data_IF_374878864253
#
_entry.id   IF_374878864253
#
_cell.length_a   1.000
_cell.length_b   1.000
_cell.length_c   1.000
_cell.angle_alpha   90.00
_cell.angle_beta   90.00
_cell.angle_gamma   90.00
#
_symmetry.space_group_name_H-M   'P 1'
#
loop_
_entity.id
_entity.type
_entity.pdbx_description
1 polymer ?
#
# COMPACT_ATOMS: atom_id res chain seq x y z
N UNK A 1 -20.63 -21.75 36.33
CA UNK A 1 -20.35 -22.49 34.50
C UNK A 1 -21.18 -21.32 33.90
N UNK A 2 -20.76 -20.66 33.32
CA UNK A 2 -21.25 -19.55 32.26
C UNK A 2 -20.80 -20.00 30.93
N UNK A 3 -21.66 -20.54 30.16
CA UNK A 3 -21.39 -20.78 28.48
C UNK A 3 -21.34 -18.95 28.05
N UNK A 4 -20.40 -18.68 27.28
CA UNK A 4 -19.97 -17.64 26.25
C UNK A 4 -20.72 -17.48 25.36
N UNK A 5 -21.29 -17.10 24.16
CA UNK A 5 -21.54 -16.78 23.23
C UNK A 5 -20.63 -17.76 22.08
N UNK A 6 -21.35 -18.15 21.19
CA UNK A 6 -20.36 -18.87 19.64
C UNK A 6 -19.58 -17.67 19.50
N UNK A 7 -18.12 -18.03 18.54
CA UNK A 7 -17.11 -17.23 17.91
C UNK A 7 -17.75 -16.52 16.72
N UNK A 8 -18.29 -15.68 16.15
CA UNK A 8 -18.76 -14.95 15.20
C UNK A 8 -17.90 -15.57 13.76
N UNK A 9 -18.24 -16.58 12.81
CA UNK A 9 -17.33 -17.40 11.94
C UNK A 9 -17.13 -16.11 10.91
N UNK A 10 -15.78 -15.52 10.99
CA UNK A 10 -14.92 -15.45 10.26
C UNK A 10 -14.85 -16.46 8.91
N UNK A 11 -16.04 -15.94 7.40
CA UNK A 11 -16.07 -16.80 6.86
C UNK A 11 -14.91 -17.39 6.09
N UNK A 12 -14.17 -18.25 6.34
CA UNK A 12 -13.32 -19.08 5.87
C UNK A 12 -13.18 -18.81 4.12
N UNK A 13 -12.41 -18.61 3.84
CA UNK A 13 -12.06 -18.43 2.39
C UNK A 13 -12.10 -20.00 1.72
N UNK A 14 -13.17 -20.58 0.93
CA UNK A 14 -13.14 -22.01 0.45
C UNK A 14 -11.92 -22.18 -0.75
N UNK A 15 -11.56 -23.11 -0.87
CA UNK A 15 -10.50 -23.12 -2.21
C UNK A 15 -11.30 -23.10 -3.62
N UNK A 16 -12.57 -23.41 -3.45
CA UNK A 16 -13.40 -23.12 -4.62
C UNK A 16 -13.43 -21.74 -4.62
N UNK A 17 -13.58 -20.58 -4.19
CA UNK A 17 -13.83 -19.11 -4.14
C UNK A 17 -12.32 -18.93 -4.24
N UNK A 18 -11.57 -18.93 -3.52
CA UNK A 18 -10.12 -18.64 -3.87
C UNK A 18 -9.65 -18.93 -5.88
N UNK A 19 -10.09 -20.22 -5.87
CA UNK A 19 -9.81 -20.59 -7.32
C UNK A 19 -10.33 -19.33 -8.51
N UNK A 20 -11.96 -19.37 -8.01
CA UNK A 20 -12.40 -18.56 -8.74
C UNK A 20 -12.10 -17.07 -8.84
N UNK A 21 -11.97 -16.58 -7.49
CA UNK A 21 -11.90 -15.05 -7.76
C UNK A 21 -10.31 -14.75 -8.57
N UNK A 22 -9.07 -16.02 -8.52
CA UNK A 22 -7.87 -15.61 -8.98
C UNK A 22 -8.04 -15.93 -10.45
N UNK A 23 -8.80 -17.12 -10.93
CA UNK A 23 -9.25 -17.03 -12.47
C UNK A 23 -9.50 -15.90 -13.02
N UNK A 24 -10.22 -14.99 -12.03
CA UNK A 24 -10.85 -13.04 -12.76
C UNK A 24 -9.95 -13.01 -13.24
N UNK A 25 -8.85 -12.47 -12.63
CA UNK A 25 -7.61 -11.78 -12.76
C UNK A 25 -6.37 -12.79 -13.78
N UNK A 26 -6.60 -13.53 -14.36
CA UNK A 26 -5.44 -14.24 -15.34
C UNK A 26 -5.24 -13.42 -16.21
N UNK A 27 -6.35 -12.64 -17.08
CA UNK A 27 -5.87 -11.42 -17.89
C UNK A 27 -5.58 -10.40 -17.45
N UNK A 28 -6.20 -9.98 -16.31
CA UNK A 28 -5.33 -8.31 -15.46
C UNK A 28 -4.00 -9.05 -15.50
N UNK A 29 -3.95 -9.88 -14.80
CA UNK A 29 -2.30 -10.11 -14.32
C UNK A 29 -1.66 -10.66 -15.76
N UNK A 30 -2.02 -11.19 -16.86
CA UNK A 30 -1.24 -11.26 -17.55
C UNK A 30 -0.75 -9.79 -18.13
N UNK A 31 -1.75 -9.10 -18.38
CA UNK A 31 -1.91 -7.52 -19.22
C UNK A 31 -0.56 -7.07 -18.00
N UNK A 32 -0.43 -7.08 -16.86
CA UNK A 32 0.41 -6.21 -15.45
C UNK A 32 1.87 -6.92 -16.19
N UNK A 33 1.84 -8.33 -16.32
CA UNK A 33 3.21 -8.97 -16.61
C UNK A 33 4.00 -8.71 -18.18
N UNK A 34 3.04 -8.15 -18.63
CA UNK A 34 3.56 -7.93 -20.41
C UNK A 34 3.54 -6.05 -20.12
N UNK A 35 2.67 -5.80 -19.69
CA UNK A 35 3.76 -4.33 -19.17
C UNK A 35 4.75 -3.56 -18.25
N UNK A 36 5.40 -4.85 -17.64
CA UNK A 36 6.46 -4.82 -16.92
C UNK A 36 7.78 -5.86 -17.33
N UNK A 37 7.53 -6.28 -18.54
CA UNK A 37 8.04 -7.20 -18.88
C UNK A 37 8.75 -8.48 -17.96
N UNK A 38 7.67 -8.94 -17.25
CA UNK A 38 7.72 -10.11 -15.72
C UNK A 38 7.97 -11.40 -16.68
N UNK A 39 9.21 -11.71 -16.99
CA UNK A 39 9.39 -13.08 -17.37
C UNK A 39 8.63 -14.11 -17.04
N UNK A 40 9.05 -14.25 -15.67
CA UNK A 40 8.88 -15.44 -14.78
C UNK A 40 7.83 -14.67 -13.38
N UNK A 41 6.88 -15.27 -13.40
CA UNK A 41 5.63 -14.68 -12.25
C UNK A 41 6.33 -15.93 -11.07
N UNK A 42 6.88 -15.03 -10.17
CA UNK A 42 7.53 -15.89 -8.82
C UNK A 42 6.02 -15.87 -7.15
N UNK A 43 5.15 -15.77 -7.92
CA UNK A 43 3.77 -15.19 -7.02
C UNK A 43 3.53 -16.90 -6.83
N UNK A 44 3.42 -17.27 -5.28
CA UNK A 44 3.50 -18.04 -4.94
C UNK A 44 1.25 -17.92 -4.10
N UNK A 45 0.94 -19.50 -4.38
CA UNK A 45 -0.36 -18.69 -3.77
C UNK A 45 -0.55 -20.76 -3.02
N UNK A 46 -0.71 -20.70 -1.23
CA UNK A 46 -1.03 -21.71 -0.73
C UNK A 46 -2.16 -21.65 -0.11
N UNK A 47 -3.11 -22.86 0.17
CA UNK A 47 -4.37 -22.47 0.40
C UNK A 47 -5.11 -23.96 0.58
N UNK A 48 -4.83 -24.81 1.59
CA UNK A 48 -5.39 -26.17 2.29
C UNK A 48 -4.54 -26.78 0.82
N UNK A 49 -5.26 -27.32 -0.10
CA UNK A 49 -5.08 -28.84 -0.75
C UNK A 49 -4.75 -27.57 -2.82
N UNK A 50 -5.30 -25.96 -2.64
CA UNK A 50 -4.42 -24.96 -3.78
C UNK A 50 -2.94 -25.32 -3.41
N UNK A 51 -2.47 -24.59 -4.67
CA UNK A 51 -1.08 -24.96 -4.84
C UNK A 51 -0.85 -24.48 -5.74
N UNK A 52 0.08 -22.98 -5.87
CA UNK A 52 0.21 -22.48 -7.37
C UNK A 52 1.61 -21.62 -7.13
N UNK A 53 1.81 -21.84 -8.37
CA UNK A 53 3.51 -20.68 -8.56
C UNK A 53 4.73 -21.46 -7.87
N UNK A 54 5.94 -20.94 -7.88
CA UNK A 54 7.22 -22.27 -7.31
C UNK A 54 7.04 -22.25 -5.68
N UNK A 55 6.40 -21.42 -4.73
CA UNK A 55 6.01 -21.53 -3.34
C UNK A 55 5.23 -23.23 -3.39
N UNK A 56 4.45 -23.37 -4.23
CA UNK A 56 4.05 -25.16 -4.68
C UNK A 56 4.79 -26.11 -4.58
N UNK A 57 5.85 -25.97 -4.36
CA UNK A 57 6.88 -26.97 -4.61
C UNK A 57 7.65 -27.13 -3.09
N UNK A 58 7.73 -26.48 -2.17
CA UNK A 58 8.35 -26.05 -0.81
C UNK A 58 7.60 -26.43 0.23
N UNK A 59 7.31 -27.79 0.75
CA UNK A 59 6.56 -27.91 1.49
C UNK A 59 5.17 -28.93 2.27
N UNK A 60 5.99 -29.67 2.89
CA UNK A 60 5.37 -31.21 3.35
C UNK A 60 3.82 -31.09 4.21
N UNK A 61 3.63 -29.91 4.29
CA UNK A 61 2.30 -29.89 5.31
C UNK A 61 1.27 -28.51 4.49
N UNK A 62 0.48 -28.74 4.26
CA UNK A 62 -0.40 -27.35 4.18
C UNK A 62 -0.66 -26.50 5.23
N UNK A 63 -0.12 -25.58 4.89
CA UNK A 63 -0.50 -23.98 5.84
C UNK A 63 -1.81 -24.40 6.02
N UNK A 64 -2.53 -23.89 7.38
CA UNK A 64 -4.00 -23.81 7.99
C UNK A 64 -4.84 -22.43 7.36
N UNK A 65 -3.93 -21.78 7.03
CA UNK A 65 -4.37 -20.58 6.24
C UNK A 65 -4.00 -19.90 4.73
N UNK A 66 -4.31 -19.21 3.86
CA UNK A 66 -3.92 -18.45 3.16
C UNK A 66 -2.54 -18.17 2.96
N UNK A 67 -1.62 -18.38 2.10
CA UNK A 67 -0.54 -18.07 2.29
C UNK A 67 0.08 -17.24 0.75
N UNK A 68 0.40 -16.31 0.65
CA UNK A 68 0.51 -15.33 -0.44
C UNK A 68 2.18 -15.16 -0.38
N UNK A 69 3.64 -15.61 -1.07
CA UNK A 69 4.51 -15.51 -1.22
C UNK A 69 4.97 -14.54 -2.74
N UNK A 70 6.17 -14.34 -2.68
CA UNK A 70 6.85 -14.02 -3.97
C UNK A 70 6.96 -12.38 -4.30
N UNK A 71 7.79 -11.71 -5.11
CA UNK A 71 8.16 -10.52 -5.39
C UNK A 71 7.05 -9.72 -6.72
N UNK A 72 6.31 -10.64 -7.40
CA UNK A 72 5.74 -10.09 -8.29
C UNK A 72 4.68 -8.94 -8.55
N UNK A 73 4.79 -7.70 -9.07
CA UNK A 73 4.20 -7.05 -9.31
C UNK A 73 2.29 -7.35 -9.08
N UNK A 74 2.12 -8.54 -9.65
CA UNK A 74 0.32 -9.27 -9.88
C UNK A 74 0.39 -9.47 -7.67
N UNK A 75 0.99 -9.97 -6.80
CA UNK A 75 1.16 -10.28 -5.63
C UNK A 75 0.20 -9.35 -5.14
N UNK A 76 -0.02 -8.15 -5.06
CA UNK A 76 -0.91 -6.88 -4.33
C UNK A 76 -2.41 -6.90 -4.88
N UNK A 77 -2.23 -7.12 -6.24
CA UNK A 77 -3.68 -7.22 -6.62
C UNK A 77 -4.58 -8.41 -6.32
N UNK A 78 -3.42 -9.80 -6.24
CA UNK A 78 -4.36 -10.71 -5.67
C UNK A 78 -4.54 -10.40 -4.26
N UNK A 79 -3.80 -9.69 -3.39
CA UNK A 79 -4.15 -9.76 -1.85
C UNK A 79 -5.43 -8.92 -2.12
N UNK A 80 -5.58 -7.84 -2.88
CA UNK A 80 -6.73 -6.75 -2.77
C UNK A 80 -8.38 -7.30 -3.09
N UNK A 81 -7.96 -8.12 -4.27
CA UNK A 81 -8.81 -9.10 -4.63
C UNK A 81 -9.89 -9.91 -3.71
N UNK A 82 -8.90 -11.02 -3.23
CA UNK A 82 -8.85 -11.80 -1.78
C UNK A 82 -9.42 -10.84 -1.02
N UNK A 83 -9.46 -9.89 -0.37
CA UNK A 83 -9.83 -9.13 0.77
C UNK A 83 -11.26 -8.77 0.14
N UNK A 84 -11.37 -8.39 -1.40
CA UNK A 84 -12.72 -8.30 -1.62
C UNK A 84 -13.82 -9.02 -2.03
N UNK A 85 -13.31 -10.13 -2.19
CA UNK A 85 -14.23 -11.74 -2.37
C UNK A 85 -14.43 -12.13 -0.66
N UNK A 86 -12.93 -12.07 0.22
CA UNK A 86 -13.71 -12.17 1.75
C UNK A 86 -14.73 -11.04 2.15
N UNK A 87 -14.34 -9.94 2.32
CA UNK A 87 -15.85 -8.74 2.41
C UNK A 87 -17.03 -8.98 2.19
N UNK A 88 -16.88 -9.27 0.71
CA UNK A 88 -18.42 -9.50 0.31
C UNK A 88 -19.08 -11.25 0.50
N UNK A 89 -17.95 -12.29 0.98
CA UNK A 89 -18.98 -12.96 1.56
C UNK A 89 -19.17 -13.30 3.21
N UNK A 90 -18.15 -12.54 3.81
CA UNK A 90 -18.59 -12.00 4.94
C UNK A 90 -20.30 -11.29 5.20
N UNK A 91 -20.30 -10.24 4.06
CA UNK A 91 -21.36 -9.40 4.39
C UNK A 91 -22.48 -10.41 3.87
N UNK A 92 -22.62 -11.10 2.73
CA UNK A 92 -23.47 -11.80 1.48
C UNK A 92 -23.46 -13.20 2.10
N UNK A 93 -22.78 -13.77 2.54
CA UNK A 93 -22.35 -15.52 2.41
C UNK A 93 -23.34 -16.11 2.74
N UNK A 94 -23.61 -16.07 4.22
CA UNK A 94 -25.01 -16.61 4.67
C UNK A 94 -26.24 -16.63 3.70
N UNK A 95 -26.36 -15.91 2.47
CA UNK A 95 -27.60 -15.83 1.45
C UNK A 95 -27.24 -16.66 0.34
N UNK A 96 -25.97 -16.63 0.37
CA UNK A 96 -25.77 -17.63 -1.00
C UNK A 96 -25.28 -18.86 -1.43
N UNK A 97 -26.30 -19.20 -2.04
CA UNK A 97 -26.05 -20.92 -2.09
C UNK A 97 -24.88 -21.21 -3.49
N UNK A 98 -24.42 -20.48 -3.87
CA UNK A 98 -23.01 -20.97 -4.78
C UNK A 98 -22.18 -19.89 -4.38
N UNK A 99 -21.05 -19.80 -3.63
CA UNK A 99 -20.31 -18.84 -3.60
C UNK A 99 -19.34 -18.61 -4.24
N UNK A 100 -18.27 -19.56 -4.56
CA UNK A 100 -17.79 -19.40 -5.97
C UNK A 100 -18.31 -18.56 -7.03
N UNK A 101 -19.24 -18.87 -7.86
CA UNK A 101 -19.77 -18.01 -8.46
C UNK A 101 -20.19 -16.63 -8.59
N UNK A 102 -21.08 -16.62 -7.35
CA UNK A 102 -20.84 -15.23 -6.71
C UNK A 102 -20.06 -14.10 -7.02
N UNK A 103 -19.07 -14.98 -5.93
CA UNK A 103 -17.37 -14.31 -6.00
C UNK A 103 -16.59 -14.19 -7.09
N UNK A 104 -16.78 -14.70 -8.38
CA UNK A 104 -17.09 -14.48 -9.65
C UNK A 104 -17.21 -13.08 -10.13
N UNK A 105 -18.20 -13.46 -10.11
CA UNK A 105 -19.34 -11.89 -10.90
C UNK A 105 -18.98 -10.76 -9.94
N UNK A 106 -18.97 -10.83 -8.56
CA UNK A 106 -18.53 -9.91 -7.87
C UNK A 106 -17.49 -8.81 -8.31
N UNK A 107 -16.18 -10.16 -8.22
CA UNK A 107 -14.72 -9.91 -8.93
C UNK A 107 -14.82 -9.22 -9.95
N UNK A 108 -15.43 -9.91 -11.34
CA UNK A 108 -15.75 -9.10 -12.09
C UNK A 108 -16.16 -7.77 -12.34
N UNK A 109 -16.73 -7.57 -11.37
CA UNK A 109 -17.77 -6.22 -11.82
C UNK A 109 -16.94 -5.32 -10.44
N UNK A 110 -16.27 -5.69 -9.66
CA UNK A 110 -15.30 -4.90 -8.91
C UNK A 110 -13.69 -4.65 -9.17
N UNK A 111 -13.33 -5.43 -10.15
CA UNK A 111 -11.35 -5.46 -10.23
C UNK A 111 -11.42 -3.87 -10.52
N UNK A 112 -11.70 -3.42 -11.43
CA UNK A 112 -11.65 -1.81 -11.96
C UNK A 112 -11.27 -1.12 -10.62
N UNK A 113 -12.52 -1.35 -9.53
CA UNK A 113 -12.44 -0.41 -8.59
C UNK A 113 -11.00 -0.35 -7.70
N UNK A 114 -11.06 -1.95 -7.59
CA UNK A 114 -9.61 -2.16 -6.63
C UNK A 114 -8.70 -1.85 -7.66
N UNK A 115 -8.40 -2.02 -8.84
CA UNK A 115 -7.52 -1.43 -9.28
C UNK A 115 -7.13 -0.26 -9.23
N UNK A 116 -8.23 1.01 -9.18
CA UNK A 116 -8.87 2.33 -8.71
C UNK A 116 -8.01 2.70 -7.08
N UNK A 117 -8.80 1.70 -6.46
CA UNK A 117 -8.22 2.06 -5.10
C UNK A 117 -6.49 1.53 -4.19
N UNK A 118 -6.77 1.01 -4.99
CA UNK A 118 -5.15 0.74 -4.70
C UNK A 118 -4.23 1.53 -5.28
N UNK A 119 -4.38 1.89 -6.56
CA UNK A 119 -3.26 3.05 -7.09
C UNK A 119 -3.57 4.41 -6.32
N UNK A 120 -5.14 4.75 -6.03
CA UNK A 120 -5.25 6.09 -4.88
C UNK A 120 -4.08 5.76 -4.17
N UNK A 121 -4.05 4.60 -2.98
CA UNK A 121 -3.89 4.53 -1.73
C UNK A 121 -2.04 4.66 -1.77
N UNK A 122 -1.47 4.80 -3.01
CA UNK A 122 -0.62 5.09 -3.00
C UNK A 122 -0.13 6.77 -4.09
N UNK A 123 -1.07 7.10 -3.74
CA UNK A 123 -0.78 8.18 -4.46
C UNK A 123 -1.09 8.58 -5.46
N UNK A 124 -1.24 7.67 -6.34
CA UNK A 124 -0.68 7.63 -8.44
C UNK A 124 -2.16 7.40 -8.78
N UNK A 125 -2.90 8.53 -8.58
CA UNK A 125 -4.11 8.45 -8.96
C UNK A 125 -4.83 8.67 -10.15
N UNK A 126 -3.38 9.33 -10.95
CA UNK A 126 -3.41 9.32 -12.61
C UNK A 126 -3.88 8.32 -13.27
N UNK A 127 -4.57 8.42 -14.36
CA UNK A 127 -4.75 7.32 -15.25
C UNK A 127 -3.91 7.58 -16.44
N UNK A 128 -2.80 6.07 -16.74
CA UNK A 128 -1.80 6.08 -17.86
C UNK A 128 -2.77 6.16 -19.06
N UNK A 129 -3.56 5.85 -19.03
CA UNK A 129 -4.43 6.03 -20.49
C UNK A 129 -4.55 7.44 -20.84
N UNK A 130 -5.52 7.80 -20.09
CA UNK A 130 -5.92 9.24 -19.98
C UNK A 130 -5.03 10.48 -20.16
N UNK A 131 -3.66 10.07 -19.19
CA UNK A 131 -2.37 10.89 -18.72
C UNK A 131 -2.11 11.87 -20.51
N UNK A 132 -1.95 10.77 -21.70
CA UNK A 132 -1.44 10.84 -23.05
C UNK A 132 -2.06 11.52 -23.77
N UNK A 133 -4.23 11.98 -23.26
CA UNK A 133 -5.29 12.81 -24.19
C UNK A 133 -4.60 14.17 -23.28
N UNK A 134 -4.59 14.06 -22.11
CA UNK A 134 -5.28 15.24 -21.40
C UNK A 134 -3.88 16.57 -21.60
N UNK A 135 -4.17 17.42 -20.89
CA UNK A 135 -3.63 19.13 -21.01
C UNK A 135 -1.75 18.75 -21.45
N UNK A 136 -1.46 17.91 -19.89
CA UNK A 136 -0.10 17.98 -20.27
C UNK A 136 0.49 16.88 -21.16
N UNK A 137 -0.25 15.43 -21.41
CA UNK A 137 0.51 14.84 -22.68
C UNK A 137 -0.01 15.50 -24.24
N UNK A 138 -1.01 16.47 -24.39
CA UNK A 138 -0.77 17.48 -25.37
C UNK A 138 0.20 18.53 -25.68
N UNK A 139 0.82 18.71 -24.46
CA UNK A 139 1.43 19.52 -24.31
C UNK A 139 3.11 19.08 -24.66
N UNK A 140 3.27 17.98 -24.76
CA UNK A 140 4.56 17.02 -25.08
C UNK A 140 4.91 17.27 -26.27
N UNK A 141 6.15 16.76 -26.79
CA UNK A 141 6.41 17.33 -28.15
C UNK A 141 6.27 16.54 -29.25
N UNK A 142 6.30 15.26 -28.52
CA UNK A 142 6.22 13.69 -29.97
C UNK A 142 5.50 12.85 -29.06
N UNK A 143 4.69 11.75 -29.62
CA UNK A 143 4.28 10.61 -29.16
C UNK A 143 5.42 9.84 -28.02
N UNK A 144 6.08 9.85 -28.53
CA UNK A 144 7.65 9.22 -27.66
C UNK A 144 7.35 9.77 -26.32
N UNK A 145 7.41 11.14 -26.06
CA UNK A 145 7.35 11.47 -24.86
C UNK A 145 5.88 11.59 -24.16
N UNK A 146 4.78 11.54 -24.67
CA UNK A 146 3.34 11.06 -24.09
C UNK A 146 3.31 9.30 -24.10
N UNK A 147 3.97 8.60 -24.42
CA UNK A 147 4.02 7.42 -24.12
C UNK A 147 4.92 7.15 -23.09
N UNK A 148 6.04 7.76 -22.68
CA UNK A 148 6.76 7.65 -21.19
C UNK A 148 6.05 8.39 -20.13
N UNK A 149 5.45 9.81 -20.25
CA UNK A 149 4.66 9.83 -18.87
C UNK A 149 3.62 9.44 -18.62
N UNK A 150 3.00 8.17 -19.93
CA UNK A 150 1.94 7.16 -19.79
C UNK A 150 2.52 5.83 -19.21
N UNK A 151 3.49 6.02 -19.40
CA UNK A 151 4.47 4.68 -18.47
C UNK A 151 5.11 4.93 -17.26
N UNK A 152 5.51 6.50 -17.23
CA UNK A 152 5.78 6.98 -15.46
C UNK A 152 4.63 6.87 -14.99
N UNK A 153 3.78 7.15 -14.85
CA UNK A 153 2.05 7.26 -14.37
C UNK A 153 1.78 5.82 -13.89
N UNK A 154 1.92 5.26 -14.86
CA UNK A 154 2.00 3.41 -14.62
C UNK A 154 2.34 2.77 -13.81
N UNK A 155 4.32 3.45 -13.92
CA UNK A 155 5.23 2.78 -12.85
C UNK A 155 4.80 3.57 -11.50
N UNK A 156 4.52 4.64 -11.35
CA UNK A 156 3.95 5.14 -9.92
C UNK A 156 3.12 4.68 -9.21
N UNK A 157 2.16 3.99 -9.92
CA UNK A 157 1.21 2.90 -9.84
C UNK A 157 1.26 1.62 -8.86
N UNK A 158 2.60 1.55 -8.77
CA UNK A 158 2.91 -0.17 -8.51
C UNK A 158 3.73 -0.01 -7.10
N UNK A 159 3.73 -1.31 -6.19
CA UNK A 159 4.10 -1.58 -5.75
C UNK A 159 5.64 -2.20 -5.11
N UNK A 160 5.80 -3.05 -6.42
CA UNK A 160 6.72 -3.82 -6.87
C UNK A 160 8.22 -2.97 -6.89
N UNK A 161 9.68 -3.82 -5.42
CA UNK A 161 10.44 -2.87 -5.53
C UNK A 161 11.00 -2.41 -6.59
N UNK A 162 11.30 -1.03 -6.48
CA UNK A 162 11.94 -0.31 -7.40
C UNK A 162 13.70 -0.35 -7.28
N UNK A 163 14.33 -1.02 -7.84
CA UNK A 163 15.84 -0.40 -7.28
C UNK A 163 16.09 0.59 -7.58
N UNK A 164 16.03 1.84 -7.36
CA UNK A 164 16.34 2.72 -7.80
C UNK A 164 16.02 3.55 -9.11
N UNK A 165 16.89 4.94 -9.79
CA UNK A 165 16.40 5.54 -10.87
C UNK A 165 16.94 4.71 -11.89
N UNK A 166 17.86 3.79 -11.88
CA UNK A 166 18.23 3.28 -13.39
C UNK A 166 17.57 2.14 -13.60
N UNK A 167 17.28 1.61 -12.79
CA UNK A 167 16.06 0.19 -13.06
C UNK A 167 14.73 0.98 -13.56
N UNK A 168 13.92 2.36 -13.13
CA UNK A 168 12.97 2.71 -13.89
C UNK A 168 13.21 3.19 -15.00
N UNK A 169 14.63 3.87 -15.46
CA UNK A 169 15.06 4.65 -16.97
C UNK A 169 15.12 3.13 -18.00
N UNK A 170 15.35 1.83 -17.30
CA UNK A 170 15.61 0.81 -18.11
C UNK A 170 14.26 0.56 -18.50
N UNK A 171 13.11 0.43 -17.37
CA UNK A 171 12.14 -0.41 -17.71
C UNK A 171 11.32 0.89 -18.63
N UNK A 172 11.28 1.91 -18.40
CA UNK A 172 10.73 2.93 -19.43
C UNK A 172 11.24 2.85 -21.07
N UNK A 173 12.46 2.63 -20.99
CA UNK A 173 13.50 2.05 -22.56
C UNK A 173 12.75 0.69 -22.97
N UNK A 174 12.52 0.10 -22.50
CA UNK A 174 11.83 -1.30 -23.05
C UNK A 174 10.73 -1.49 -23.06
N UNK A 175 10.01 -0.71 -22.65
CA UNK A 175 8.42 -0.32 -22.70
C UNK A 175 8.30 0.42 -24.25
N UNK A 176 9.07 1.38 -24.45
CA UNK A 176 9.28 2.37 -25.39
C UNK A 176 9.61 1.79 -26.71
N UNK A 177 10.82 0.80 -26.60
CA UNK A 177 11.11 -0.38 -27.42
C UNK A 177 9.81 -1.23 -28.11
N UNK A 178 9.39 -1.75 -27.20
CA UNK A 178 8.09 -3.05 -27.71
C UNK A 178 6.92 -1.83 -27.64
N UNK A 179 6.80 -0.73 -28.08
CA UNK A 179 5.57 0.31 -28.25
C UNK A 179 6.12 0.78 -29.48
N UNK A 180 7.02 1.00 -30.20
CA UNK A 180 7.62 1.73 -31.13
C UNK A 180 8.32 1.08 -31.75
N UNK A 181 8.85 0.05 -31.59
CA UNK A 181 10.14 -0.96 -32.16
C UNK A 181 11.70 -0.56 -32.87
N UNK A 182 11.97 0.37 -31.67
CA UNK A 182 13.62 0.70 -31.75
C UNK A 182 14.37 -0.19 -30.90
N UNK A 183 15.60 -0.25 -31.02
CA UNK A 183 16.57 -1.04 -30.14
C UNK A 183 16.60 0.11 -28.62
N UNK A 184 16.59 -1.33 -27.35
CA UNK A 184 16.23 -0.45 -25.90
C UNK A 184 17.52 0.62 -25.86
N UNK A 185 18.97 0.21 -26.23
CA UNK A 185 20.15 1.08 -26.01
C UNK A 185 19.75 2.76 -26.72
N UNK A 186 18.81 2.65 -27.99
CA UNK A 186 18.69 3.73 -28.23
C UNK A 186 17.88 4.68 -27.60
N UNK A 187 16.25 3.95 -26.56
CA UNK A 187 15.61 4.72 -25.79
C UNK A 187 16.45 4.54 -24.56
N UNK A 188 17.57 4.21 -23.75
CA UNK A 188 18.18 4.35 -22.68
C UNK A 188 18.80 5.83 -22.92
N UNK A 189 19.78 6.15 -24.00
CA UNK A 189 19.82 7.35 -24.00
C UNK A 189 19.06 8.63 -24.10
N UNK A 190 17.90 8.59 -24.47
CA UNK A 190 16.65 9.28 -24.95
C UNK A 190 15.52 9.65 -23.48
N UNK A 191 15.17 8.59 -22.63
CA UNK A 191 14.49 8.57 -21.35
C UNK A 191 14.83 9.49 -20.52
N UNK A 192 16.12 10.05 -20.37
CA UNK A 192 16.62 10.62 -19.05
C UNK A 192 16.18 12.36 -19.61
N UNK A 193 16.74 12.61 -20.98
CA UNK A 193 15.92 14.13 -21.82
C UNK A 193 14.42 14.19 -21.61
N UNK A 194 13.46 12.75 -21.91
CA UNK A 194 12.10 12.97 -22.17
C UNK A 194 11.24 12.88 -20.82
N UNK A 195 12.92 12.41 -19.90
CA UNK A 195 11.59 12.65 -18.53
C UNK A 195 12.15 14.28 -17.80
N UNK A 196 12.89 14.99 -18.12
CA UNK A 196 13.34 15.95 -17.73
C UNK A 196 12.28 16.66 -18.54
N UNK A 197 11.66 17.22 -19.98
CA UNK A 197 11.02 17.99 -20.53
C UNK A 197 9.39 17.20 -19.89
N UNK A 198 9.34 16.10 -19.69
CA UNK A 198 8.04 15.80 -19.01
C UNK A 198 7.80 16.39 -18.01
N UNK A 199 8.54 16.19 -16.73
CA UNK A 199 8.88 16.68 -15.68
C UNK A 199 8.64 18.43 -15.67
N UNK A 200 9.37 19.21 -16.95
CA UNK A 200 9.07 20.38 -16.95
C UNK A 200 7.34 20.78 -17.27
N UNK A 201 7.01 20.41 -18.16
CA UNK A 201 5.94 20.21 -18.85
C UNK A 201 5.09 20.01 -18.12
N UNK A 202 4.70 18.91 -16.65
CA UNK A 202 3.62 18.37 -15.54
C UNK A 202 4.04 19.82 -14.46
N UNK A 203 5.18 20.53 -14.29
CA UNK A 203 5.32 21.45 -13.33
C UNK A 203 4.75 22.63 -13.66
N UNK A 204 4.03 22.69 -15.06
CA UNK A 204 3.17 24.25 -15.25
C UNK A 204 2.22 23.71 -15.03
N UNK A 205 0.96 24.66 -14.92
CA UNK A 205 0.00 24.89 -14.55
C UNK A 205 -0.87 24.75 -12.79
N UNK A 206 -1.84 24.57 -12.77
CA UNK A 206 -2.28 24.60 -11.32
C UNK A 206 -1.83 23.50 -10.31
N UNK A 207 -1.62 24.09 -9.29
CA UNK A 207 -0.84 23.61 -8.21
C UNK A 207 -1.83 22.25 -7.51
N UNK A 208 -1.66 21.31 -7.51
CA UNK A 208 -2.29 19.87 -6.39
C UNK A 208 -2.35 19.87 -5.39
N UNK A 209 -3.64 20.53 -4.71
CA UNK A 209 -3.20 20.11 -2.96
C UNK A 209 -3.52 18.33 -2.78
N UNK A 210 -2.57 18.00 -2.29
CA UNK A 210 -1.99 17.05 -1.81
C UNK A 210 -2.21 16.63 -0.34
N UNK A 211 -1.93 18.15 0.09
CA UNK A 211 -2.58 17.70 1.81
C UNK A 211 -4.04 17.92 2.03
N UNK A 212 -4.41 18.36 3.28
CA UNK A 212 -6.02 18.20 3.57
C UNK A 212 -6.37 19.49 3.11
N UNK A 213 -7.86 19.40 3.45
CA UNK A 213 -8.61 20.88 3.28
C UNK A 213 -7.88 21.99 4.61
N UNK A 214 -7.58 21.27 5.46
CA UNK A 214 -7.15 21.99 6.74
C UNK A 214 -5.64 22.43 6.81
N UNK A 215 -5.01 21.65 6.43
CA UNK A 215 -3.50 22.06 6.34
C UNK A 215 -3.22 21.55 4.41
N UNK A 216 -3.31 22.59 3.64
CA UNK A 216 -2.99 22.54 2.10
C UNK A 216 -1.41 22.44 2.11
N UNK A 217 -1.75 21.38 1.31
CA UNK A 217 -0.08 20.99 0.41
C UNK A 217 -0.09 21.30 -1.00
N UNK A 218 0.67 22.61 -1.27
CA UNK A 218 -0.38 22.63 -2.87
C UNK A 218 2.15 22.20 -3.75
N UNK A 219 1.63 21.06 -4.49
CA UNK A 219 2.63 20.79 -5.26
C UNK A 219 2.31 20.32 -6.46
N UNK A 220 3.14 20.61 -7.58
CA UNK A 220 2.74 20.33 -8.73
C UNK A 220 2.65 18.80 -9.49
N UNK A 221 1.78 18.84 -10.82
CA UNK A 221 0.91 17.43 -10.54
C UNK A 221 1.92 16.53 -10.33
N UNK A 222 3.37 16.38 -11.46
CA UNK A 222 4.41 15.81 -11.69
C UNK A 222 4.75 15.36 -10.18
N UNK A 223 4.49 16.23 -8.87
CA UNK A 223 5.25 15.80 -7.80
C UNK A 223 4.20 14.95 -6.92
N UNK A 224 2.56 15.23 -7.41
CA UNK A 224 1.40 15.00 -6.55
C UNK A 224 1.52 13.51 -7.49
N UNK A 225 2.18 13.05 -8.65
CA UNK A 225 1.43 12.07 -9.14
C UNK A 225 2.16 10.83 -9.80
N UNK A 226 3.78 11.54 -9.94
CA UNK A 226 4.49 10.64 -10.38
C UNK A 226 5.81 10.48 -9.22
N UNK A 227 6.46 11.14 -8.92
CA UNK A 227 7.39 11.58 -7.81
C UNK A 227 6.96 11.10 -6.63
N UNK A 228 6.23 11.71 -5.56
CA UNK A 228 5.70 10.98 -4.67
C UNK A 228 5.46 9.26 -4.33
N UNK A 229 4.52 9.30 -5.61
CA UNK A 229 3.63 7.90 -5.92
C UNK A 229 5.44 6.81 -5.57
N UNK A 230 6.25 7.35 -6.55
CA UNK A 230 7.50 6.18 -7.07
C UNK A 230 8.16 6.12 -5.66
N UNK A 231 8.25 7.32 -5.02
CA UNK A 231 9.15 7.34 -3.68
C UNK A 231 8.42 6.80 -3.12
N UNK A 232 7.14 6.49 -2.50
CA UNK A 232 6.86 5.46 -1.69
C UNK A 232 7.00 4.02 -2.10
N UNK A 233 7.92 3.28 -3.22
CA UNK A 233 8.42 2.24 -3.39
C UNK A 233 9.07 1.68 -2.83
N UNK A 234 9.30 0.08 -1.87
CA UNK A 234 10.02 -0.19 -1.14
C UNK A 234 11.34 -0.31 -2.28
N UNK A 235 12.42 -0.29 -1.49
CA UNK A 235 13.85 -0.40 -2.54
C UNK A 235 14.45 -1.52 -1.63
N UNK A 236 14.72 -2.54 -2.26
CA UNK A 236 15.49 -3.71 -2.90
C UNK A 236 16.62 -3.47 -2.20
N UNK A 237 17.47 -2.57 -2.49
CA UNK A 237 18.81 -2.08 -1.89
C UNK A 237 18.82 -2.15 -0.19
N UNK A 238 17.38 -2.54 0.27
CA UNK A 238 17.82 -2.37 1.85
C UNK A 238 17.13 -3.74 1.87
N UNK A 239 18.34 -4.44 1.71
CA UNK A 239 18.63 -5.92 2.81
C UNK A 239 18.91 -5.79 3.71
N UNK A 240 18.01 -5.63 4.42
CA UNK A 240 18.76 -5.53 6.11
C UNK A 240 19.70 -6.38 5.94
N UNK A 241 21.06 -6.49 6.40
CA UNK A 241 21.57 -7.43 7.04
C UNK A 241 21.78 -7.61 7.95
N UNK A 242 20.98 -8.42 8.90
CA UNK A 242 20.86 -8.63 10.24
C UNK A 242 21.17 -10.19 10.52
N UNK A 243 22.10 -10.79 9.45
CA UNK A 243 22.50 -12.61 9.62
C UNK A 243 22.53 -12.55 11.13
N UNK A 244 21.55 -12.39 12.26
CA UNK A 244 21.92 -12.98 13.79
C UNK A 244 20.40 -12.81 14.67
N UNK A 245 19.89 -13.56 13.94
CA UNK A 245 18.58 -14.38 14.65
C UNK A 245 17.81 -14.66 13.96
N UNK A 246 17.79 -16.15 13.92
CA UNK A 246 17.11 -17.13 13.29
C UNK A 246 15.66 -16.93 14.74
N UNK A 247 15.20 -16.48 14.85
CA UNK A 247 14.21 -16.80 15.94
C UNK A 247 12.75 -17.19 15.09
N UNK A 248 12.16 -18.30 15.25
CA UNK A 248 11.24 -18.76 14.43
C UNK A 248 9.36 -17.95 14.80
N UNK A 249 9.59 -17.56 13.48
CA UNK A 249 7.86 -16.81 12.81
C UNK A 249 6.76 -18.31 13.08
N UNK A 250 7.03 -19.05 13.92
CA UNK A 250 5.71 -20.05 14.40
C UNK A 250 4.45 -18.54 14.29
N UNK A 251 3.40 -19.20 13.78
CA UNK A 251 1.99 -19.02 14.11
C UNK A 251 2.08 -18.46 15.35
N UNK A 252 2.04 -17.23 15.71
CA UNK A 252 0.57 -17.00 17.15
C UNK A 252 -0.08 -15.68 16.77
N UNK A 253 -1.28 -15.41 16.71
CA UNK A 253 -2.14 -14.70 16.56
C UNK A 253 -2.07 -13.27 16.89
N UNK A 254 -1.71 -12.72 16.27
CA UNK A 254 -2.44 -11.32 16.65
C UNK A 254 -3.65 -10.78 15.34
N UNK A 255 -4.44 -11.28 15.76
CA UNK A 255 -5.37 -10.32 15.42
C UNK A 255 -5.50 -9.17 15.41
N UNK A 256 -5.17 -8.50 14.35
CA UNK A 256 -4.67 -6.90 14.30
C UNK A 256 -6.14 -6.14 14.79
N UNK A 257 -6.01 -5.55 15.72
CA UNK A 257 -7.74 -5.32 15.83
C UNK A 257 -6.87 -3.70 15.09
N UNK A 258 -6.02 -3.27 14.92
CA UNK A 258 -5.50 -2.42 14.16
C UNK A 258 -6.38 -2.21 12.63
N UNK A 259 -6.92 -3.23 12.08
CA UNK A 259 -7.05 -3.35 10.48
C UNK A 259 -8.74 -3.22 10.65
N UNK A 260 -9.47 -3.50 11.96
CA UNK A 260 -10.85 -3.04 11.99
C UNK A 260 -10.92 -1.84 12.82
N UNK A 261 -9.66 -1.06 13.73
CA UNK A 261 -9.85 0.02 13.83
C UNK A 261 -9.35 0.91 13.11
N UNK A 262 -8.64 0.72 12.30
CA UNK A 262 -8.30 1.50 10.66
C UNK A 262 -10.06 1.70 10.12
N UNK A 263 -10.71 1.01 9.88
CA UNK A 263 -11.96 1.10 9.43
C UNK A 263 -13.10 2.23 10.10
N UNK A 264 -12.92 1.65 11.71
CA UNK A 264 -13.36 2.55 12.61
C UNK A 264 -13.01 4.03 13.23
N UNK A 265 -11.81 4.14 12.78
CA UNK A 265 -11.16 5.43 12.97
C UNK A 265 -10.83 6.12 11.44
N UNK A 266 -11.31 5.63 10.59
CA UNK A 266 -11.68 6.12 9.47
C UNK A 266 -13.17 6.89 9.27
N UNK A 267 -14.05 6.22 10.25
CA UNK A 267 -15.55 5.87 10.15
C UNK A 267 -15.53 7.10 11.47
N UNK A 268 -14.85 7.28 12.78
CA UNK A 268 -14.65 8.15 13.55
C UNK A 268 -13.74 9.60 13.00
N UNK A 269 -13.02 9.54 11.97
CA UNK A 269 -12.42 10.69 11.12
C UNK A 269 -13.38 11.51 10.34
N UNK A 270 -14.53 11.18 10.05
CA UNK A 270 -15.43 11.68 9.84
C UNK A 270 -16.19 12.62 10.83
N UNK A 271 -15.87 12.55 12.27
CA UNK A 271 -16.70 13.07 12.77
C UNK A 271 -15.96 14.02 14.06
N UNK A 272 -14.36 14.29 14.21
CA UNK A 272 -14.06 15.07 15.04
C UNK A 272 -12.72 15.77 14.08
N UNK A 273 -12.89 17.43 14.11
CA UNK A 273 -11.94 17.98 12.95
C UNK A 273 -10.34 18.05 13.57
N UNK A 274 -10.31 17.81 14.35
CA UNK A 274 -8.76 18.08 14.66
C UNK A 274 -7.61 16.51 14.31
N UNK A 275 -6.57 16.63 13.07
CA UNK A 275 -5.80 15.90 12.82
C UNK A 275 -4.77 15.23 13.55
N UNK A 276 -4.29 16.17 14.97
CA UNK A 276 -2.99 16.46 15.64
C UNK A 276 -3.76 14.90 16.43
N UNK A 277 -5.63 15.23 16.98
CA UNK A 277 -5.72 14.00 17.86
C UNK A 277 -5.40 12.70 17.81
N UNK A 278 -5.04 12.36 16.69
CA UNK A 278 -5.43 10.50 15.89
C UNK A 278 -3.46 10.38 16.12
N UNK A 279 -2.71 11.53 16.33
CA UNK A 279 -0.87 11.13 16.06
C UNK A 279 -1.27 11.18 17.69
N UNK A 280 -1.78 11.92 19.00
CA UNK A 280 -1.44 12.07 20.21
C UNK A 280 -2.35 11.07 20.14
N UNK A 281 -3.44 9.88 19.82
CA UNK A 281 -4.26 9.40 20.52
C UNK A 281 -3.37 7.78 20.02
N UNK A 282 -2.41 7.92 19.22
CA UNK A 282 -1.62 6.53 18.59
C UNK A 282 -0.97 7.00 19.61
N UNK A 283 0.01 7.72 19.64
CA UNK A 283 0.93 8.09 20.83
C UNK A 283 0.77 7.51 22.41
N UNK A 284 -0.30 8.20 22.41
CA UNK A 284 -1.21 7.85 23.76
C UNK A 284 -1.27 6.72 24.24
N UNK A 285 -1.97 5.98 23.02
CA UNK A 285 -2.46 4.80 23.46
C UNK A 285 -1.14 3.53 23.37
N UNK A 286 -0.04 3.96 22.59
CA UNK A 286 1.37 2.72 22.83
C UNK A 286 1.82 3.54 23.60
N UNK A 287 1.74 4.19 24.41
CA UNK A 287 2.61 5.19 25.22
C UNK A 287 1.69 4.35 26.69
N UNK A 288 0.36 4.09 27.14
CA UNK A 288 -0.38 3.84 27.69
C UNK A 288 -0.42 2.21 28.17
N UNK A 289 0.43 1.64 27.49
CA UNK A 289 0.77 -0.28 27.14
C UNK A 289 2.65 -0.02 27.57
N UNK A 290 2.91 0.94 27.87
CA UNK A 290 4.55 0.80 28.29
C UNK A 290 4.99 1.26 29.47
N UNK A 291 5.95 0.96 30.63
CA UNK A 291 6.41 1.42 31.75
C UNK A 291 6.50 2.78 31.65
N UNK A 292 6.37 3.58 32.70
CA UNK A 292 6.72 5.06 32.87
C UNK A 292 8.32 5.05 32.90
N UNK A 293 8.97 4.49 33.59
CA UNK A 293 10.62 4.04 33.23
C UNK A 293 11.03 4.50 31.92
N UNK A 294 10.01 3.19 30.81
CA UNK A 294 10.54 3.28 29.73
C UNK A 294 10.13 4.27 28.84
N UNK A 295 8.85 4.99 29.13
CA UNK A 295 8.13 5.69 28.44
C UNK A 295 9.69 6.87 27.28
N UNK A 296 10.29 7.32 27.82
CA UNK A 296 11.28 8.41 27.02
C UNK A 296 11.59 7.30 25.06
N UNK A 297 12.14 5.75 25.65
CA UNK A 297 12.50 5.43 24.92
C UNK A 297 11.29 4.69 23.89
N UNK A 298 10.14 4.38 24.11
CA UNK A 298 8.91 4.21 23.73
C UNK A 298 8.17 5.61 22.49
N UNK A 299 8.47 6.15 23.49
CA UNK A 299 7.95 7.55 22.38
C UNK A 299 8.78 7.65 21.23
N UNK A 300 9.94 7.52 21.45
CA UNK A 300 11.05 7.45 20.16
C UNK A 300 10.89 6.62 19.30
N UNK A 301 10.75 5.24 20.01
CA UNK A 301 10.22 4.35 18.97
C UNK A 301 8.67 4.37 18.41
N UNK A 302 8.05 5.30 18.73
CA UNK A 302 6.71 5.49 18.56
C UNK A 302 6.70 6.46 17.16
N UNK A 303 7.69 7.07 17.66
CA UNK A 303 7.73 8.64 16.27
C UNK A 303 8.62 8.09 15.46
N UNK A 304 9.31 7.44 15.33
CA UNK A 304 9.97 6.45 14.29
C UNK A 304 9.17 5.44 13.65
N UNK A 305 8.34 4.78 14.38
CA UNK A 305 7.45 3.54 13.60
C UNK A 305 6.40 4.57 13.05
N UNK A 306 5.93 5.74 13.55
CA UNK A 306 4.93 6.90 12.86
C UNK A 306 5.70 7.02 11.44
N UNK A 307 7.18 8.10 11.64
CA UNK A 307 7.75 7.84 10.34
C UNK A 307 7.95 7.50 9.33
N UNK A 308 8.36 5.67 9.97
CA UNK A 308 8.44 4.52 8.89
C UNK A 308 7.38 3.78 8.19
N UNK A 309 5.90 4.25 8.92
CA UNK A 309 4.94 4.27 8.42
C UNK A 309 3.74 5.22 7.84
N UNK A 310 4.81 6.39 7.60
CA UNK A 310 4.30 7.51 6.92
C UNK A 310 2.74 8.22 7.18
N UNK A 311 3.19 7.82 8.75
CA UNK A 311 1.88 9.05 9.19
C UNK A 311 2.56 10.19 10.07
N UNK A 312 3.80 10.45 10.16
CA UNK A 312 4.60 11.63 10.34
C UNK A 312 5.25 12.07 9.36
N UNK A 313 6.03 13.44 8.68
CA UNK A 313 6.80 13.37 8.08
C UNK A 313 7.98 13.24 8.96
N UNK A 314 9.21 12.76 8.19
CA UNK A 314 10.29 12.37 9.04
C UNK A 314 11.20 13.17 8.80
N UNK A 315 11.21 14.58 8.39
CA UNK A 315 11.83 15.74 9.17
C UNK A 315 11.09 16.42 10.15
N UNK A 316 9.88 15.96 10.54
CA UNK A 316 9.19 16.51 11.43
C UNK A 316 9.61 15.81 12.96
N UNK A 317 9.28 14.35 12.62
CA UNK A 317 10.33 13.55 13.48
C UNK A 317 11.52 13.66 13.64
N UNK A 318 12.06 13.58 13.14
CA UNK A 318 13.80 13.67 13.03
C UNK A 318 13.90 15.57 14.01
N UNK A 319 13.37 16.14 14.00
CA UNK A 319 12.80 17.56 14.49
C UNK A 319 12.73 17.44 15.80
N UNK A 320 11.92 16.81 16.06
CA UNK A 320 11.33 16.68 17.53
C UNK A 320 12.22 16.00 17.89
N UNK A 321 12.69 14.87 17.30
CA UNK A 321 13.65 14.03 18.09
C UNK A 321 15.00 14.54 18.51
N UNK A 322 14.93 15.52 17.60
CA UNK A 322 16.39 16.54 17.90
C UNK A 322 16.34 17.39 19.19
N UNK A 323 14.91 18.06 19.38
CA UNK A 323 14.74 19.29 20.15
C UNK A 323 14.33 18.77 21.56
N UNK A 324 15.34 18.85 22.53
CA UNK A 324 14.91 18.00 23.96
C UNK A 324 13.72 18.65 24.35
N UNK A 325 13.76 20.15 24.08
CA UNK A 325 12.40 20.97 25.16
C UNK A 325 11.56 20.67 24.03
N UNK A 326 11.24 20.42 22.78
CA UNK A 326 10.36 20.20 22.23
C UNK A 326 9.38 18.37 22.75
N UNK A 327 10.44 17.64 23.44
CA UNK A 327 10.20 16.18 23.25
C UNK A 327 9.49 16.42 25.08
N UNK A 328 9.95 17.13 25.84
CA UNK A 328 9.44 17.46 27.24
C UNK A 328 8.02 17.78 27.14
N UNK A 329 7.72 19.13 26.12
CA UNK A 329 6.72 19.45 26.08
C UNK A 329 5.44 18.21 25.37
N UNK A 330 6.05 17.70 24.48
CA UNK A 330 4.95 16.41 24.37
C UNK A 330 5.13 15.31 25.12
N UNK A 331 5.76 14.99 26.28
CA UNK A 331 5.91 14.19 26.45
C UNK A 331 4.76 14.52 27.80
N UNK A 332 4.62 16.01 28.34
CA UNK A 332 4.05 16.43 29.19
C UNK A 332 2.39 16.00 29.17
N UNK A 333 2.32 16.62 27.70
CA UNK A 333 0.88 16.86 27.19
C UNK A 333 0.36 15.15 26.74
N UNK A 334 1.05 14.37 26.51
CA UNK A 334 0.86 13.01 26.05
C UNK A 334 0.58 12.16 27.63
N UNK A 335 1.16 12.43 29.01
CA UNK A 335 1.09 12.13 30.14
C UNK A 335 -0.45 12.96 30.80
N UNK A 336 -0.48 13.85 30.43
CA UNK A 336 -1.88 14.99 31.17
C UNK A 336 -3.04 14.23 30.49
N UNK A 337 -3.07 14.08 29.37
CA UNK A 337 -4.21 13.16 28.43
C UNK A 337 -4.19 11.80 28.69
N UNK A 338 -3.06 11.05 29.05
CA UNK A 338 -3.30 9.69 30.00
C UNK A 338 -3.86 9.45 30.74
N UNK A 339 -3.67 10.67 31.72
CA UNK A 339 -4.01 10.48 32.97
C UNK A 339 -5.71 11.08 33.25
N UNK A 340 -6.11 12.30 32.15
CA UNK A 340 -7.21 12.27 32.08
C UNK A 340 -8.18 11.86 31.38
N UNK A 341 -7.73 10.51 30.47
CA UNK A 341 -8.40 9.13 30.26
C UNK A 341 -8.57 7.96 31.17
N UNK A 342 -7.67 7.99 32.09
CA UNK A 342 -7.43 6.91 33.41
C UNK A 342 -8.60 7.30 34.09
N UNK A 343 -8.75 8.84 34.53
CA UNK A 343 -9.90 9.38 34.92
C UNK A 343 -11.48 9.34 35.03
N UNK A 344 -11.46 9.04 33.62
CA UNK A 344 -13.11 8.59 33.62
C UNK A 344 -13.37 7.35 33.56
N UNK A 345 -12.60 6.69 33.80
CA UNK A 345 -12.81 4.76 33.59
C UNK A 345 -13.90 4.74 35.41
N UNK A 346 -13.37 5.79 36.18
CA UNK A 346 -14.15 5.05 37.44
C UNK A 346 -15.50 6.16 37.88
N UNK A 347 -16.37 6.84 36.62
CA UNK A 347 -17.48 7.39 37.39
C UNK A 347 -18.99 6.99 35.87
N UNK A 348 -19.22 5.70 36.13
CA UNK A 348 -20.16 5.05 35.38
C UNK A 348 -20.88 3.85 35.86
#
# INVERSE_FOLDING_TARGET
>A
MVSLPSPLHSAELSTEVVRAAFDELKDIRSRLHASHLVTRCDLGLVLRELRYGPAARRGRQAPIGLVLSGDCVCRDLVVDVLHVATTFLTEHGATITNPPGAVRVHVRKRVHDVLRSYRCARGAQAKPKQVRSNRYGRALPDEEHRAVLGHLVDEAGYSAPLPGGGYLVRRLAERCAAEFGKPVPYYLERVPAMMSTIRRVCDTGARVNVGTRTAPEYVTWYDAYIDRPLGRRPDTAVTSLSDDGAARWGHDQVADPNAQSAFTAVEVRDADPDPDSVVVDTVVRRMSEVSPSAWEAGLRSTLLGLADGGLLPRQRAESLLSDPDGMDDLMSRVQTVIEARGGRVNRG
#
